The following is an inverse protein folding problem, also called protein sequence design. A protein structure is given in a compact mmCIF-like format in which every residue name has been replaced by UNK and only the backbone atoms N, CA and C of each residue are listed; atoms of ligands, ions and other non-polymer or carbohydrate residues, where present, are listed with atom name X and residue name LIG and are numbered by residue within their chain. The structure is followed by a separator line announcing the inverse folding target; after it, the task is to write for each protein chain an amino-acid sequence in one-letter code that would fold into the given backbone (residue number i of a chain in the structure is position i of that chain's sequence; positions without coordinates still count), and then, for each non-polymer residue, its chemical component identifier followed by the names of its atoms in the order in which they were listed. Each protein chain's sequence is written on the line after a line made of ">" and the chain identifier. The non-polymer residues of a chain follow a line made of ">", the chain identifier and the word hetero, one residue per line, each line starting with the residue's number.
data_IF_787690892129
#
_entry.id   IF_787690892129
#
_cell.length_a   1.000
_cell.length_b   1.000
_cell.length_c   1.000
_cell.angle_alpha   90.00
_cell.angle_beta   90.00
_cell.angle_gamma   90.00
#
_symmetry.space_group_name_H-M   'P 1'
#
loop_
_entity.id
_entity.type
_entity.pdbx_description
1 polymer ?
#
# COMPACT_ATOMS: atom_id res chain seq x y z
N UNK A 1 7.90 7.56 -3.16
CA UNK A 1 6.57 7.56 -3.54
C UNK A 1 6.61 8.76 -4.74
N UNK A 2 7.18 9.03 -5.45
CA UNK A 2 7.06 10.09 -6.73
C UNK A 2 6.61 9.01 -8.17
N UNK A 3 6.73 7.74 -7.84
CA UNK A 3 6.06 7.13 -8.91
C UNK A 3 4.59 6.64 -9.26
N UNK A 4 3.72 6.62 -8.41
CA UNK A 4 2.20 6.27 -8.02
C UNK A 4 1.69 8.01 -7.86
N UNK A 5 2.50 8.87 -8.05
CA UNK A 5 1.83 10.25 -7.83
C UNK A 5 0.78 10.78 -6.64
N UNK A 6 1.09 9.57 -5.17
CA UNK A 6 0.38 9.69 -4.22
C UNK A 6 0.75 10.62 -3.29
N UNK A 7 -0.52 11.76 -3.01
CA UNK A 7 0.21 12.59 -1.97
C UNK A 7 0.05 12.10 -0.25
N UNK A 8 0.67 12.56 0.44
CA UNK A 8 0.12 12.45 1.73
C UNK A 8 -1.20 12.69 2.16
N UNK A 9 -1.83 11.91 2.93
CA UNK A 9 -3.09 11.75 3.61
C UNK A 9 -4.04 11.67 2.37
N UNK A 10 -3.94 11.10 1.15
CA UNK A 10 -4.76 10.71 0.55
C UNK A 10 -5.21 8.75 0.79
N UNK A 11 -5.69 8.30 0.41
CA UNK A 11 -6.76 7.12 0.63
C UNK A 11 -5.93 5.98 -0.91
N UNK A 12 -5.64 5.22 -0.78
CA UNK A 12 -4.97 4.03 -1.66
C UNK A 12 -5.46 3.15 -2.00
N UNK A 13 -6.26 2.11 -2.43
CA UNK A 13 -6.53 0.73 -2.26
C UNK A 13 -5.41 -0.67 -2.79
N UNK A 14 -4.65 -1.29 -1.86
CA UNK A 14 -3.75 -2.12 -2.22
C UNK A 14 -4.69 -3.30 -2.04
N UNK A 15 -4.40 -4.08 -3.44
CA UNK A 15 -5.06 -5.28 -3.90
C UNK A 15 -4.00 -6.44 -3.93
N UNK A 16 -4.46 -7.87 -3.71
CA UNK A 16 -3.63 -8.86 -3.71
C UNK A 16 -4.82 -10.22 -4.21
N UNK A 17 -5.27 -10.22 -2.60
CA UNK A 17 -6.11 -11.69 -2.64
C UNK A 17 -7.45 -11.09 -2.09
N UNK A 18 -6.99 -9.28 -1.71
CA UNK A 18 -8.60 -8.58 -1.14
C UNK A 18 -8.25 -7.14 -1.39
N UNK A 19 -8.98 -6.61 -0.83
CA UNK A 19 -8.54 -5.01 -1.26
C UNK A 19 -8.96 -4.02 -0.15
N UNK A 20 -7.89 -3.88 0.42
CA UNK A 20 -7.74 -2.43 1.72
C UNK A 20 -7.42 -1.36 1.21
N UNK A 21 -8.05 -0.36 1.80
CA UNK A 21 -7.79 0.98 1.89
C UNK A 21 -7.22 1.03 2.76
N UNK A 22 -6.45 2.15 2.82
CA UNK A 22 -4.76 2.90 3.62
C UNK A 22 -5.04 4.26 3.49
N UNK A 23 -4.76 5.16 4.18
CA UNK A 23 -4.58 6.69 4.29
C UNK A 23 -2.58 6.59 4.21
N UNK A 24 -2.15 7.49 3.58
CA UNK A 24 -0.97 7.69 2.51
C UNK A 24 -0.16 8.36 3.90
N UNK A 25 1.09 7.72 4.28
CA UNK A 25 1.54 8.28 5.42
C UNK A 25 2.87 8.89 4.98
N UNK A 26 3.53 9.70 5.26
CA UNK A 26 5.27 10.01 4.67
C UNK A 26 6.28 9.01 4.83
N UNK A 27 6.06 8.28 5.35
CA UNK A 27 7.45 7.47 5.79
C UNK A 27 7.33 5.79 4.79
N UNK A 28 6.74 6.07 3.57
CA UNK A 28 6.71 5.16 2.25
C UNK A 28 8.17 5.40 2.02
N UNK A 29 9.09 4.41 1.40
CA UNK A 29 10.46 4.14 0.61
C UNK A 29 9.69 4.40 -0.98
N UNK A 30 10.92 4.88 -1.79
CA UNK A 30 10.22 4.47 -3.17
C UNK A 30 10.40 3.26 -3.69
N UNK A 31 9.34 2.15 -4.58
CA UNK A 31 9.14 1.47 -4.77
C UNK A 31 8.93 0.49 -3.60
N UNK A 32 8.68 0.79 -2.55
CA UNK A 32 8.41 -0.17 -1.43
C UNK A 32 6.81 0.78 -0.26
N UNK A 33 6.12 0.09 -0.29
CA UNK A 33 4.91 0.64 0.80
C UNK A 33 5.00 0.03 2.20
N UNK A 34 5.16 0.59 3.52
CA UNK A 34 5.01 0.24 4.66
C UNK A 34 3.39 0.12 4.90
N UNK A 35 2.93 -1.10 5.03
CA UNK A 35 1.49 -1.65 5.88
C UNK A 35 1.70 -2.22 7.09
N UNK A 36 0.57 -1.95 7.55
CA UNK A 36 0.19 -2.40 9.00
C UNK A 36 -0.16 -3.83 9.02
N UNK A 37 0.93 -4.94 9.87
CA UNK A 37 0.79 -6.10 10.14
C UNK A 37 -0.43 -6.98 9.42
N UNK A 38 -2.09 -6.47 9.86
CA UNK A 38 -3.16 -6.99 10.02
C UNK A 38 -3.65 -6.77 8.45
N UNK A 39 -2.75 -5.73 7.69
CA UNK A 39 -3.17 -5.49 6.12
C UNK A 39 -2.36 -6.71 5.29
N UNK A 40 -0.86 -6.89 6.16
CA UNK A 40 -0.49 -7.96 5.08
C UNK A 40 -0.99 -9.83 5.36
N UNK A 41 -1.81 -9.73 6.89
CA UNK A 41 -2.28 -10.99 7.43
C UNK A 41 -3.89 -10.99 6.19
N UNK A 42 -4.20 -9.86 5.82
CA UNK A 42 -5.57 -9.59 5.80
C UNK A 42 -5.13 -10.05 3.70
N UNK A 43 -4.29 -9.30 3.60
CA UNK A 43 -3.96 -9.93 2.14
C UNK A 43 -3.36 -10.96 1.74
N UNK A 44 -2.88 -11.76 2.86
CA UNK A 44 -1.67 -12.80 2.75
C UNK A 44 -0.93 -13.18 1.88
N UNK A 45 0.22 -11.69 2.18
CA UNK A 45 1.19 -11.23 1.73
C UNK A 45 2.57 -11.28 2.53
N UNK A 46 3.42 -11.83 1.66
CA UNK A 46 4.79 -11.60 2.40
C UNK A 46 5.74 -10.20 2.15
N UNK A 47 6.60 -10.10 2.73
CA UNK A 47 8.02 -9.25 2.79
C UNK A 47 8.25 -8.97 1.18
N UNK A 48 8.63 -8.28 0.56
CA UNK A 48 8.75 -7.95 -0.86
C UNK A 48 7.98 -8.77 -1.76
N UNK A 49 6.68 -9.03 -1.30
CA UNK A 49 5.70 -9.53 -2.09
C UNK A 49 5.51 -7.84 -2.98
N UNK A 50 5.34 -8.77 -4.95
CA UNK A 50 4.03 -7.45 -5.25
C UNK A 50 2.27 -7.17 -4.88
N UNK A 51 2.37 -6.44 -5.20
CA UNK A 51 0.85 -5.66 -4.91
C UNK A 51 0.52 -5.07 -5.68
N UNK A 52 -0.76 -4.78 -6.49
CA UNK A 52 -0.97 -3.71 -6.82
C UNK A 52 -1.66 -2.00 -5.92
N UNK A 53 -1.32 -1.28 -6.32
CA UNK A 53 -1.90 -0.26 -5.57
C UNK A 53 -2.95 1.31 -6.76
N UNK A 54 -3.87 0.89 -6.55
CA UNK A 54 -4.67 1.93 -6.90
C UNK A 54 -5.35 3.26 -6.50
N UNK A 55 -4.87 4.70 -7.22
CA UNK A 55 -5.41 5.73 -6.65
C UNK A 55 -7.17 5.24 -6.45
N UNK A 56 -7.49 5.98 -5.39
CA UNK A 56 -9.07 6.73 -5.43
C UNK A 56 -9.09 7.94 -5.80
#
# INVERSE_FOLDING_TARGET
>A
MNAIGVKEGEYVSVKKNGTVNLRVLPYSKEGFIVVPTWVREKLGVKVNDFVEVVRR
#
